data_IF_596893159136
#
_entry.id   IF_596893159136
#
_cell.length_a   1.000
_cell.length_b   1.000
_cell.length_c   1.000
_cell.angle_alpha   90.00
_cell.angle_beta   90.00
_cell.angle_gamma   90.00
#
_symmetry.space_group_name_H-M   'P 1'
#
loop_
_entity.id
_entity.type
_entity.pdbx_description
1 polymer ?
#
# COMPACT_ATOMS: atom_id res chain seq x y z
N UNK A 1 10.96 15.04 13.78
CA UNK A 1 11.25 16.80 13.77
C UNK A 1 9.80 17.27 13.21
N UNK A 2 8.86 17.02 13.41
CA UNK A 2 7.70 17.36 12.34
C UNK A 2 6.73 18.27 12.97
N UNK A 3 6.76 17.95 14.58
CA UNK A 3 5.46 18.74 15.23
C UNK A 3 6.19 19.22 15.74
N UNK A 4 5.30 20.93 16.44
CA UNK A 4 5.58 21.61 16.44
C UNK A 4 5.93 21.68 18.23
N UNK A 5 5.10 20.66 19.03
CA UNK A 5 5.35 20.53 20.07
C UNK A 5 5.44 19.11 20.39
N UNK A 6 6.26 18.12 20.36
CA UNK A 6 6.33 16.82 20.65
C UNK A 6 6.15 16.13 21.92
N UNK A 7 5.61 15.12 21.97
CA UNK A 7 5.32 14.27 23.58
C UNK A 7 6.90 14.62 23.94
N UNK A 8 6.57 14.74 25.34
CA UNK A 8 8.12 14.76 26.00
C UNK A 8 8.33 12.84 26.15
N UNK A 9 9.89 12.60 26.19
CA UNK A 9 10.43 11.12 26.29
C UNK A 9 9.89 10.31 27.25
N UNK A 10 9.22 10.88 28.46
CA UNK A 10 8.54 10.24 29.23
C UNK A 10 7.30 9.84 28.98
N UNK A 11 6.31 10.44 28.27
CA UNK A 11 5.27 9.99 27.31
C UNK A 11 5.17 8.74 26.44
N UNK A 12 6.66 8.88 25.86
CA UNK A 12 6.93 8.08 24.96
C UNK A 12 7.16 6.22 26.02
N UNK A 13 7.61 6.71 26.70
CA UNK A 13 8.22 5.56 28.02
C UNK A 13 6.96 4.77 28.37
N UNK A 14 5.96 5.80 28.86
CA UNK A 14 4.81 5.34 29.51
C UNK A 14 4.00 5.07 28.29
N UNK A 15 3.44 5.23 26.87
CA UNK A 15 2.94 4.44 26.30
C UNK A 15 3.41 3.14 25.80
N UNK A 16 4.73 2.40 26.28
CA UNK A 16 5.35 1.32 26.19
C UNK A 16 4.51 0.05 27.53
N UNK A 17 4.26 1.06 28.18
CA UNK A 17 3.68 -0.46 29.67
C UNK A 17 4.96 -0.89 30.59
N UNK A 18 5.74 0.49 30.42
CA UNK A 18 7.14 0.36 31.16
C UNK A 18 8.41 -0.87 30.30
N UNK A 19 8.05 -1.40 29.12
CA UNK A 19 8.84 -2.42 28.03
C UNK A 19 9.92 -1.26 28.07
N UNK A 20 9.92 0.12 27.86
CA UNK A 20 10.84 0.95 27.66
C UNK A 20 10.90 2.00 28.50
N UNK A 21 12.35 2.22 28.82
CA UNK A 21 12.59 3.10 29.63
C UNK A 21 13.18 4.72 29.18
N UNK A 22 13.52 5.78 29.61
CA UNK A 22 14.04 6.93 28.69
C UNK A 22 14.93 6.79 28.59
N UNK A 23 15.86 6.32 29.29
CA UNK A 23 17.70 6.04 29.27
C UNK A 23 17.57 5.02 27.81
N UNK A 24 16.67 4.14 27.49
CA UNK A 24 17.13 3.19 26.80
C UNK A 24 15.84 3.75 25.27
N UNK A 25 15.25 4.59 25.49
CA UNK A 25 14.71 5.30 24.13
C UNK A 25 15.58 5.78 23.63
N UNK A 26 16.36 7.18 24.39
CA UNK A 26 17.35 7.63 23.90
C UNK A 26 18.52 7.69 23.39
N UNK A 27 19.15 6.35 24.23
CA UNK A 27 20.07 5.45 23.40
C UNK A 27 19.94 4.61 22.42
N UNK A 28 18.64 4.58 22.06
CA UNK A 28 18.20 3.53 20.57
C UNK A 28 18.29 4.96 19.54
N UNK A 29 17.72 5.90 20.03
CA UNK A 29 17.56 6.97 19.19
C UNK A 29 19.14 7.36 18.67
N UNK A 30 19.90 7.74 19.55
CA UNK A 30 21.42 7.75 18.93
C UNK A 30 22.06 6.75 17.72
N UNK A 31 21.50 5.57 18.02
CA UNK A 31 22.05 4.44 16.94
C UNK A 31 21.27 4.62 16.12
N UNK A 32 19.88 4.70 16.04
CA UNK A 32 19.18 5.36 14.91
C UNK A 32 20.25 6.41 14.06
N UNK A 33 19.69 7.23 14.69
CA UNK A 33 20.49 8.44 13.79
C UNK A 33 21.63 7.99 13.47
N UNK A 34 22.76 7.90 14.23
CA UNK A 34 24.09 7.14 13.27
C UNK A 34 24.32 6.42 12.08
N UNK A 35 23.27 5.33 12.51
CA UNK A 35 22.85 4.20 11.21
C UNK A 35 22.18 4.85 10.14
N UNK A 36 21.35 6.19 10.28
CA UNK A 36 20.65 6.39 8.81
C UNK A 36 21.97 7.76 8.64
N UNK A 37 22.64 8.07 9.06
CA UNK A 37 23.65 9.12 9.14
C UNK A 37 23.56 10.85 9.21
N UNK A 38 22.61 10.26 9.73
CA UNK A 38 21.97 11.83 10.28
C UNK A 38 20.49 12.22 8.81
N UNK A 39 20.44 11.65 7.94
CA UNK A 39 19.37 11.71 6.79
C UNK A 39 18.34 11.33 7.43
N UNK A 40 17.24 12.59 7.90
CA UNK A 40 16.22 12.17 8.53
C UNK A 40 15.06 12.99 7.40
N UNK A 41 14.80 13.13 6.95
CA UNK A 41 14.61 14.33 6.05
C UNK A 41 14.14 13.18 4.12
N UNK A 42 13.75 11.97 4.66
CA UNK A 42 13.22 11.61 2.83
C UNK A 42 12.03 12.13 3.02
N UNK A 43 11.04 12.28 1.87
CA UNK A 43 9.99 12.54 1.27
C UNK A 43 9.14 11.43 1.39
N UNK A 44 8.04 11.18 1.96
CA UNK A 44 7.14 10.32 2.68
C UNK A 44 6.08 9.86 1.48
N UNK A 45 6.01 9.33 1.34
CA UNK A 45 4.53 8.61 0.59
C UNK A 45 3.24 9.54 1.02
N UNK A 46 2.73 9.93 2.31
CA UNK A 46 1.91 10.87 2.77
C UNK A 46 2.00 12.80 2.39
N UNK A 47 3.92 12.70 2.58
CA UNK A 47 3.83 13.77 1.64
C UNK A 47 4.31 14.10 -0.21
N UNK A 48 4.31 13.18 -0.66
CA UNK A 48 4.20 12.71 -1.94
C UNK A 48 2.32 13.13 -1.97
N UNK A 49 2.05 12.45 -2.05
CA UNK A 49 -0.04 12.27 -1.84
C UNK A 49 -0.41 14.00 -1.76
N UNK A 50 0.57 14.39 -0.80
CA UNK A 50 -0.09 16.02 -0.16
C UNK A 50 -0.04 16.70 -1.59
N UNK A 51 1.74 16.53 -2.10
CA UNK A 51 1.68 17.05 -3.28
C UNK A 51 0.87 16.83 -4.31
N UNK A 52 0.51 15.78 -4.91
CA UNK A 52 -0.23 15.05 -6.18
C UNK A 52 -1.64 16.04 -5.58
N UNK A 53 -2.15 15.68 -4.77
CA UNK A 53 -3.53 16.37 -3.99
C UNK A 53 -3.55 17.79 -4.77
N UNK A 54 -2.75 18.81 -4.18
CA UNK A 54 -2.38 19.89 -4.39
C UNK A 54 -2.52 19.90 -6.11
N UNK A 55 -1.36 19.78 -6.46
CA UNK A 55 -1.13 19.93 -8.18
C UNK A 55 -2.98 19.36 -8.88
N UNK A 56 -3.21 18.43 -8.37
CA UNK A 56 -4.68 18.54 -9.04
C UNK A 56 -5.76 19.63 -8.95
N UNK A 57 -6.04 20.12 -6.81
CA UNK A 57 -6.74 21.44 -7.02
C UNK A 57 -6.68 22.59 -7.10
N UNK A 58 -4.56 22.87 -7.61
CA UNK A 58 -4.50 24.37 -7.27
C UNK A 58 -4.73 24.41 -8.47
N UNK A 59 -5.23 26.13 -8.98
CA UNK A 59 -5.17 26.67 -9.77
C UNK A 59 -3.72 27.11 -9.86
N UNK A 60 -3.38 27.07 -11.03
CA UNK A 60 -1.92 27.19 -11.81
C UNK A 60 -1.71 28.32 -12.00
N UNK A 61 -2.98 29.59 -12.27
CA UNK A 61 -2.77 30.65 -12.71
C UNK A 61 -2.37 31.74 -11.04
N UNK A 62 -2.03 30.92 -10.16
CA UNK A 62 -2.01 31.40 -8.47
C UNK A 62 -0.61 30.70 -8.18
N UNK A 63 0.20 30.77 -8.62
CA UNK A 63 1.42 29.84 -8.35
C UNK A 63 1.77 30.36 -6.80
N UNK A 64 1.65 31.32 -6.09
CA UNK A 64 1.78 31.60 -4.88
C UNK A 64 0.64 31.09 -3.83
N UNK A 65 -0.40 30.67 -4.36
CA UNK A 65 -1.31 29.95 -3.48
C UNK A 65 -1.38 28.21 -3.48
N UNK A 66 -0.12 28.12 -4.04
CA UNK A 66 0.33 26.81 -4.12
C UNK A 66 0.64 26.05 -2.41
N UNK A 67 0.78 26.93 -1.58
CA UNK A 67 1.36 26.58 -0.31
C UNK A 67 0.37 26.24 0.60
N UNK A 68 -1.03 27.14 0.17
CA UNK A 68 -2.05 26.94 0.58
C UNK A 68 -3.17 25.54 0.18
N UNK A 69 -4.11 24.32 1.49
CA UNK A 69 -4.43 23.54 0.98
C UNK A 69 -5.73 23.74 -0.22
N UNK A 70 -5.67 22.94 -0.56
CA UNK A 70 -7.09 23.26 -1.58
C UNK A 70 -7.59 22.01 -1.98
N UNK A 71 -7.46 20.93 -1.24
CA UNK A 71 -7.61 19.80 -1.72
C UNK A 71 -8.92 19.41 -1.10
N UNK A 72 -9.46 18.23 -1.34
CA UNK A 72 -10.46 18.11 0.03
C UNK A 72 -10.16 17.02 1.38
N UNK A 73 -10.55 17.26 2.22
CA UNK A 73 -9.35 16.57 3.15
C UNK A 73 -10.17 15.25 3.21
N UNK A 74 -11.47 14.96 2.76
CA UNK A 74 -12.22 13.39 2.63
C UNK A 74 -11.04 12.31 1.68
N UNK A 75 -11.59 13.10 0.59
CA UNK A 75 -10.31 12.81 -0.77
C UNK A 75 -8.72 12.28 -0.16
N UNK A 76 -8.16 13.25 0.71
CA UNK A 76 -7.12 12.68 0.75
C UNK A 76 -6.85 11.86 2.04
N UNK A 77 -8.27 11.93 2.94
CA UNK A 77 -8.35 10.61 3.90
C UNK A 77 -8.24 9.00 3.34
N UNK A 78 -9.01 9.10 2.23
CA UNK A 78 -9.29 7.92 1.57
C UNK A 78 -8.00 7.33 0.91
N UNK A 79 -7.23 7.99 0.01
CA UNK A 79 -6.18 8.19 -0.12
C UNK A 79 -4.67 7.55 0.59
N UNK A 80 -5.01 7.99 1.62
CA UNK A 80 -3.72 8.42 3.07
C UNK A 80 -4.29 6.55 3.47
N UNK A 81 -5.58 6.50 3.72
CA UNK A 81 -5.77 4.86 4.27
C UNK A 81 -5.08 3.66 3.49
N UNK A 82 -5.56 3.83 1.80
CA UNK A 82 -4.89 2.71 1.17
C UNK A 82 -3.03 2.53 1.52
N UNK A 83 -2.17 3.84 1.88
CA UNK A 83 -1.26 3.83 1.83
C UNK A 83 -1.02 3.33 3.43
N UNK A 84 -1.54 3.50 3.85
CA UNK A 84 -1.43 3.27 5.57
C UNK A 84 -1.83 1.92 5.62
N UNK A 85 -3.23 1.19 5.13
CA UNK A 85 -2.85 -0.63 4.43
C UNK A 85 -1.62 -0.85 4.23
N UNK A 86 -1.48 -0.64 3.09
CA UNK A 86 -0.66 -1.08 2.33
C UNK A 86 1.08 -0.97 2.90
N UNK A 87 1.38 -0.28 3.55
CA UNK A 87 2.46 -0.07 4.49
C UNK A 87 2.75 -0.85 5.38
N UNK A 88 1.95 -1.31 5.87
CA UNK A 88 1.81 -2.37 7.07
C UNK A 88 2.41 -3.86 6.58
N UNK A 89 2.00 -3.79 4.99
CA UNK A 89 2.74 -5.28 4.19
C UNK A 89 4.14 -4.59 3.77
N UNK A 90 5.13 -5.57 4.06
CA UNK A 90 6.78 -5.18 3.48
C UNK A 90 6.85 -4.98 2.29
N UNK A 91 5.55 -5.45 1.44
CA UNK A 91 5.87 -5.88 -0.07
C UNK A 91 6.02 -4.15 -1.28
N UNK A 92 5.32 -3.09 -0.04
CA UNK A 92 5.39 -2.37 -0.15
C UNK A 92 6.82 -1.47 -0.36
N UNK A 93 7.96 -1.66 0.29
CA UNK A 93 8.87 -1.66 -0.18
C UNK A 93 9.61 -1.81 -1.66
N UNK A 94 8.92 -2.29 -1.96
CA UNK A 94 9.58 -3.17 -3.63
C UNK A 94 9.14 -1.45 -4.54
N UNK A 95 8.24 -0.23 -4.32
CA UNK A 95 8.22 0.95 -4.75
C UNK A 95 8.16 2.20 -4.02
N UNK A 96 8.95 2.82 -5.11
CA UNK A 96 9.24 4.42 -4.25
C UNK A 96 8.05 5.03 -4.07
N UNK A 97 8.08 5.57 -2.74
CA UNK A 97 7.14 6.65 -2.12
C UNK A 97 6.54 7.39 -3.36
N UNK A 98 6.99 7.89 -4.20
CA UNK A 98 6.25 8.75 -5.37
C UNK A 98 4.74 7.78 -6.23
N UNK A 99 5.51 6.75 -6.32
CA UNK A 99 4.61 5.31 -6.96
C UNK A 99 3.53 5.27 -6.27
N UNK A 100 3.71 4.71 -4.62
CA UNK A 100 2.63 4.29 -3.76
C UNK A 100 1.61 5.55 -3.48
N UNK A 101 2.39 6.74 -3.79
CA UNK A 101 1.66 7.75 -3.32
C UNK A 101 0.27 7.87 -4.98
N UNK A 102 0.68 7.80 -6.16
CA UNK A 102 0.25 7.71 -6.93
C UNK A 102 -0.80 6.89 -7.57
N UNK A 103 -0.36 5.56 -7.28
CA UNK A 103 -1.01 4.50 -7.12
C UNK A 103 -2.19 4.69 -6.41
N UNK A 104 -1.85 4.92 -4.60
CA UNK A 104 -3.26 5.46 -4.32
C UNK A 104 -4.45 6.69 -4.76
N UNK A 105 -3.82 7.71 -5.69
CA UNK A 105 -4.60 8.34 -6.25
C UNK A 105 -5.42 7.83 -7.38
N UNK A 106 -4.40 6.50 -8.11
CA UNK A 106 -4.74 5.94 -9.22
C UNK A 106 -6.39 5.46 -8.47
N UNK A 107 -6.29 4.73 -7.61
CA UNK A 107 -7.15 3.99 -6.88
C UNK A 107 -8.28 4.80 -6.22
N UNK A 108 -8.01 6.02 -6.09
CA UNK A 108 -9.42 6.67 -5.49
C UNK A 108 -9.60 8.20 -6.40
N UNK A 109 -8.87 8.29 -7.70
CA UNK A 109 -9.03 9.43 -8.37
C UNK A 109 -9.23 8.88 -9.98
N UNK A 110 -8.84 7.35 -10.12
CA UNK A 110 -8.82 7.26 -11.57
C UNK A 110 -7.15 7.45 -11.90
N UNK A 111 -7.14 6.63 -13.58
CA UNK A 111 -6.26 6.87 -14.06
C UNK A 111 -5.16 7.89 -14.68
N UNK A 112 -6.13 8.65 -14.89
CA UNK A 112 -6.18 9.75 -15.70
C UNK A 112 -5.44 10.67 -14.68
N UNK A 113 -6.10 11.28 -13.67
CA UNK A 113 -5.52 11.97 -12.24
C UNK A 113 -4.00 11.57 -12.10
N UNK A 114 -4.20 10.15 -11.90
CA UNK A 114 -2.60 9.79 -11.33
C UNK A 114 -1.56 10.21 -12.48
N UNK A 115 -2.02 9.51 -13.62
CA UNK A 115 -0.57 9.84 -14.89
C UNK A 115 -0.29 11.62 -14.70
N UNK A 116 -1.36 12.44 -14.37
CA UNK A 116 -1.60 13.97 -14.51
C UNK A 116 -0.49 14.45 -13.54
N UNK A 117 -1.13 14.27 -11.93
CA UNK A 117 -0.71 14.62 -11.65
C UNK A 117 0.60 14.05 -11.24
N UNK A 118 1.28 13.10 -11.31
CA UNK A 118 2.59 12.23 -10.82
C UNK A 118 3.56 12.57 -11.93
N UNK A 119 3.00 12.62 -13.51
CA UNK A 119 3.79 13.33 -14.38
C UNK A 119 4.30 11.51 -14.63
N UNK A 120 4.41 10.44 -14.26
CA UNK A 120 4.70 8.72 -14.48
C UNK A 120 4.03 8.39 -15.92
N UNK A 121 5.24 7.70 -16.66
CA UNK A 121 4.33 6.99 -17.66
C UNK A 121 3.61 5.54 -17.02
N UNK A 122 2.56 5.11 -18.00
CA UNK A 122 2.10 4.07 -16.89
C UNK A 122 2.89 2.83 -16.88
N UNK A 123 3.61 2.80 -17.95
CA UNK A 123 5.20 1.53 -17.75
C UNK A 123 5.29 1.68 -16.75
N UNK A 124 5.22 2.80 -16.12
CA UNK A 124 6.07 2.66 -14.87
C UNK A 124 4.93 2.55 -13.67
N UNK A 125 4.05 3.11 -13.59
CA UNK A 125 3.09 3.55 -12.65
C UNK A 125 2.12 1.67 -12.51
N UNK A 126 1.74 1.40 -13.62
CA UNK A 126 1.21 -0.15 -13.66
C UNK A 126 1.48 -1.28 -12.48
N UNK A 127 2.75 -1.38 -12.62
CA UNK A 127 3.20 -2.59 -11.85
C UNK A 127 2.84 -2.23 -10.30
N UNK A 128 2.76 -1.18 -9.59
CA UNK A 128 2.49 -0.25 -8.44
C UNK A 128 0.98 -0.56 -8.45
N UNK A 129 0.07 0.14 -9.25
CA UNK A 129 -1.42 0.08 -8.99
C UNK A 129 -2.02 -1.39 -8.89
N UNK A 130 -0.89 -2.80 -9.94
CA UNK A 130 -1.51 -3.70 -10.04
C UNK A 130 -1.29 -4.40 -8.38
N UNK A 131 0.02 -4.24 -7.79
CA UNK A 131 0.15 -4.69 -6.01
C UNK A 131 -0.56 -4.42 -5.15
N UNK A 132 -1.59 -3.03 -5.33
CA UNK A 132 -1.90 -1.99 -4.45
C UNK A 132 -3.58 -2.43 -4.65
N UNK A 133 -3.84 -2.78 -6.13
CA UNK A 133 -5.30 -4.10 -6.32
C UNK A 133 -5.79 -4.28 -5.07
N UNK A 134 -5.40 -5.23 -4.49
CA UNK A 134 -6.00 -5.71 -3.21
C UNK A 134 -5.89 -5.46 -2.08
N UNK A 135 -5.02 -4.27 -1.62
CA UNK A 135 -5.47 -3.16 -0.59
C UNK A 135 -6.79 -2.50 -0.89
N UNK A 136 -6.67 -1.83 -2.02
CA UNK A 136 -7.94 -1.14 -2.02
C UNK A 136 -8.88 -1.81 -2.23
N UNK A 137 -9.36 -2.81 -2.90
CA UNK A 137 -10.53 -3.90 -2.75
C UNK A 137 -10.71 -4.19 -0.84
N UNK A 138 -9.83 -3.94 -0.36
CA UNK A 138 -10.08 -4.62 1.12
C UNK A 138 -10.23 -3.13 1.82
N UNK A 139 -10.08 -2.53 1.21
CA UNK A 139 -10.70 -0.89 2.11
C UNK A 139 -11.63 -0.46 1.79
N UNK A 140 -12.56 -0.59 0.26
CA UNK A 140 -13.63 -0.79 0.20
C UNK A 140 -14.71 -1.13 0.63
N UNK A 141 -14.47 -3.27 0.80
CA UNK A 141 -14.93 -3.50 1.67
C UNK A 141 -15.37 -3.15 2.90
N UNK A 142 -14.04 -2.64 3.81
CA UNK A 142 -14.59 -2.37 4.60
C UNK A 142 -15.42 -0.69 5.00
N UNK A 143 -15.26 0.08 3.69
CA UNK A 143 -15.79 0.91 4.15
C UNK A 143 -17.70 0.92 3.32
N UNK A 144 -17.93 0.01 3.10
CA UNK A 144 -19.41 -0.78 2.44
C UNK A 144 -19.98 -1.41 3.76
N UNK A 145 -19.07 -1.66 5.05
CA UNK A 145 -19.49 -2.58 5.68
C UNK A 145 -19.67 -0.84 7.13
N UNK A 146 -18.89 -0.17 6.77
CA UNK A 146 -19.44 1.23 7.89
C UNK A 146 -20.07 2.39 7.71
N UNK A 147 -19.98 2.52 6.01
CA UNK A 147 -21.25 3.48 5.65
C UNK A 147 -22.56 2.61 6.07
N UNK A 148 -22.77 1.43 6.28
CA UNK A 148 -23.86 0.50 7.01
C UNK A 148 -23.91 1.04 8.35
N UNK A 149 -23.18 1.47 8.97
CA UNK A 149 -22.80 2.08 10.61
C UNK A 149 -22.92 3.37 10.95
N UNK A 150 -22.55 3.85 9.97
CA UNK A 150 -23.09 5.52 10.60
C UNK A 150 -23.69 6.46 9.77
N UNK A 151 -24.59 7.03 10.95
CA UNK A 151 -25.48 8.31 10.74
C UNK A 151 -25.33 9.14 11.47
N UNK A 152 -23.60 10.01 10.56
CA UNK A 152 -23.10 11.49 10.89
C UNK A 152 -23.31 12.29 9.80
N UNK A 153 -24.17 13.21 9.85
CA UNK A 153 -23.90 14.47 8.92
C UNK A 153 -22.65 15.71 9.27
N UNK A 154 -21.95 15.65 8.36
CA UNK A 154 -21.11 16.80 8.26
C UNK A 154 -20.78 18.24 8.72
N UNK A 155 -20.26 18.87 9.87
CA UNK A 155 -20.53 20.05 10.66
C UNK A 155 -19.73 20.77 9.60
N UNK A 156 -20.66 21.89 8.86
CA UNK A 156 -19.13 23.01 8.36
C UNK A 156 -19.21 23.92 9.06
N UNK A 157 -17.98 24.41 9.05
CA UNK A 157 -17.31 25.54 10.23
C UNK A 157 -16.65 26.83 9.57
N UNK A 158 -17.74 27.17 9.08
CA UNK A 158 -17.89 28.79 8.53
C UNK A 158 -16.43 29.47 9.11
N UNK A 159 -16.02 29.79 8.99
CA UNK A 159 -14.63 30.65 9.09
C UNK A 159 -14.12 31.15 8.53
N UNK A 160 -15.04 32.57 8.63
CA UNK A 160 -14.51 33.45 7.24
C UNK A 160 -13.09 34.23 7.59
N UNK A 161 -12.09 33.54 7.13
CA UNK A 161 -10.68 33.91 6.86
C UNK A 161 -10.29 34.86 5.37
N UNK A 162 -9.89 35.76 6.12
CA UNK A 162 -9.69 36.82 4.69
C UNK A 162 -8.55 36.00 3.73
N UNK A 163 -8.12 35.15 3.82
CA UNK A 163 -7.55 34.55 2.88
C UNK A 163 -8.19 33.81 1.93
N UNK A 164 -9.40 33.81 1.81
CA UNK A 164 -10.72 33.38 0.97
C UNK A 164 -10.31 34.34 -0.04
N UNK A 165 -9.82 35.81 -0.09
CA UNK A 165 -10.30 36.41 -1.17
C UNK A 165 -9.11 36.13 -2.34
N UNK A 166 -8.08 35.39 -1.38
CA UNK A 166 -6.56 35.52 -2.41
C UNK A 166 -6.66 34.05 -3.07
N UNK A 167 -7.05 33.18 -2.04
CA UNK A 167 -7.40 31.44 -2.21
C UNK A 167 -8.70 31.41 -2.13
N UNK A 168 -9.37 31.20 -2.98
CA UNK A 168 -11.24 31.11 -2.83
C UNK A 168 -10.97 29.95 -2.40
N UNK A 169 -10.18 28.59 -2.59
CA UNK A 169 -10.97 27.25 -2.83
C UNK A 169 -9.94 26.46 -1.44
N UNK A 170 -9.40 27.86 -0.62
CA UNK A 170 -8.32 27.07 0.67
C UNK A 170 -9.07 25.86 1.81
N UNK A 171 -8.87 25.56 2.00
CA UNK A 171 -9.33 24.39 2.92
C UNK A 171 -8.74 24.90 4.31
N UNK A 172 -9.24 25.33 5.05
CA UNK A 172 -8.97 25.68 6.76
C UNK A 172 -9.11 24.36 7.47
N UNK A 173 -9.83 23.55 7.73
CA UNK A 173 -9.53 22.19 7.96
C UNK A 173 -8.59 21.49 7.89
N UNK A 174 -7.87 21.00 8.79
CA UNK A 174 -6.29 20.96 8.73
C UNK A 174 -6.80 18.66 8.63
N UNK A 175 -7.89 18.73 9.83
CA UNK A 175 -7.97 17.42 10.61
C UNK A 175 -7.42 16.12 9.71
N UNK A 176 -7.19 16.17 8.51
CA UNK A 176 -6.89 14.78 7.55
C UNK A 176 -5.47 15.06 7.68
N UNK A 177 -4.66 15.84 8.12
CA UNK A 177 -3.75 15.76 8.66
C UNK A 177 -3.14 15.57 10.05
N UNK A 178 -4.18 14.75 11.00
CA UNK A 178 -3.66 13.84 11.88
C UNK A 178 -4.24 12.68 11.54
N UNK A 179 -2.72 11.87 12.23
CA UNK A 179 -2.39 10.27 12.08
C UNK A 179 -4.13 9.51 12.59
N UNK A 180 -4.39 8.87 11.98
CA UNK A 180 -5.39 7.90 12.72
C UNK A 180 -5.29 6.64 12.06
N UNK A 181 -6.01 5.55 13.25
CA UNK A 181 -5.84 4.15 13.30
C UNK A 181 -7.25 3.21 12.86
N UNK A 182 -7.70 4.10 11.04
CA UNK A 182 -8.76 3.41 10.73
C UNK A 182 -8.52 2.15 9.82
N UNK A 183 -7.50 1.40 9.75
CA UNK A 183 -6.99 0.53 9.27
C UNK A 183 -6.65 -0.40 10.64
N UNK A 184 -6.13 -1.64 10.19
CA UNK A 184 -6.11 -2.98 10.95
C UNK A 184 -5.60 -4.31 10.35
N UNK A 185 -5.25 -5.01 11.39
CA UNK A 185 -4.44 -6.38 10.65
C UNK A 185 -4.99 -7.12 9.92
N UNK A 186 -6.23 -7.04 10.57
CA UNK A 186 -7.29 -7.78 9.77
C UNK A 186 -7.77 -7.74 8.22
N UNK A 187 -7.67 -6.25 8.10
CA UNK A 187 -7.97 -5.90 6.85
C UNK A 187 -6.69 -6.18 6.23
N UNK A 188 -5.61 -5.89 6.42
CA UNK A 188 -3.89 -6.61 6.22
C UNK A 188 -4.26 -8.19 5.54
N UNK A 189 -4.61 -9.16 6.21
CA UNK A 189 -4.92 -10.25 6.06
C UNK A 189 -5.86 -10.60 4.82
N UNK A 190 -6.76 -9.85 4.69
CA UNK A 190 -8.02 -9.57 3.51
C UNK A 190 -6.88 -9.29 2.40
N UNK A 191 -6.69 -8.17 2.77
CA UNK A 191 -5.45 -7.92 1.17
C UNK A 191 -4.79 -9.02 0.63
N UNK A 192 -3.59 -9.53 1.66
CA UNK A 192 -2.98 -10.43 1.35
C UNK A 192 -3.44 -11.49 0.82
N UNK A 193 -4.84 -12.38 1.12
CA UNK A 193 -5.33 -13.50 0.89
C UNK A 193 -5.70 -13.02 -1.01
N UNK A 194 -6.65 -11.89 -1.51
CA UNK A 194 -6.69 -11.16 -2.63
C UNK A 194 -5.38 -11.05 -3.70
N UNK A 195 -4.40 -10.77 -3.06
CA UNK A 195 -3.08 -10.59 -3.54
C UNK A 195 -2.23 -12.21 -4.08
N UNK A 196 -2.96 -13.23 -3.37
CA UNK A 196 -2.37 -14.58 -3.72
C UNK A 196 -3.60 -15.01 -4.42
N UNK A 197 -4.57 -15.14 -4.85
CA UNK A 197 -5.47 -15.43 -5.77
C UNK A 197 -5.60 -14.70 -7.07
N UNK A 198 -5.10 -13.30 -6.87
CA UNK A 198 -4.51 -12.17 -8.33
C UNK A 198 -3.67 -13.01 -8.73
N UNK A 199 -2.66 -13.56 -7.79
CA UNK A 199 -1.52 -14.30 -8.49
C UNK A 199 -1.36 -15.88 -9.29
N UNK A 200 -2.27 -16.16 -8.22
CA UNK A 200 -2.71 -17.83 -9.20
C UNK A 200 -3.84 -17.92 -10.20
N UNK A 201 -4.61 -16.90 -10.28
CA UNK A 201 -5.49 -16.53 -11.31
C UNK A 201 -4.86 -16.45 -12.61
N UNK A 202 -3.62 -15.48 -12.69
CA UNK A 202 -3.09 -15.26 -13.42
C UNK A 202 -1.87 -16.18 -14.33
N UNK A 203 -1.63 -17.47 -13.19
CA UNK A 203 -0.97 -18.58 -13.67
C UNK A 203 -1.65 -19.21 -14.75
N UNK A 204 -3.07 -19.53 -14.44
CA UNK A 204 -3.35 -20.30 -14.60
C UNK A 204 -4.16 -20.20 -15.90
N UNK A 205 -4.49 -18.89 -16.22
CA UNK A 205 -4.34 -17.95 -17.75
C UNK A 205 -3.52 -18.11 -18.86
N UNK A 206 -2.27 -18.67 -18.16
CA UNK A 206 -1.06 -18.83 -18.99
C UNK A 206 -0.89 -20.31 -19.40
N UNK A 207 -1.04 -21.24 -18.00
CA UNK A 207 -1.25 -22.58 -18.79
C UNK A 207 -2.11 -22.94 -19.87
N UNK A 208 -3.60 -22.07 -19.62
CA UNK A 208 -4.96 -22.59 -20.77
C UNK A 208 -4.59 -21.88 -21.69
N UNK A 209 -3.19 -21.04 -22.32
CA UNK A 209 -2.80 -20.50 -23.58
C UNK A 209 -2.11 -21.18 -24.00
N UNK A 210 -1.96 -22.01 -23.70
CA UNK A 210 -0.86 -23.25 -23.96
C UNK A 210 -1.31 -24.83 -24.66
N UNK A 211 -2.55 -24.76 -24.65
CA UNK A 211 -3.16 -25.79 -25.10
C UNK A 211 -3.85 -25.70 -26.44
N UNK A 212 -3.90 -24.65 -27.34
CA UNK A 212 -5.09 -24.70 -28.86
C UNK A 212 -3.62 -25.15 -29.90
N UNK A 213 -3.52 -26.47 -30.30
CA UNK A 213 -3.99 -27.44 -31.07
C UNK A 213 -4.55 -28.58 -31.59
N UNK A 214 -5.38 -28.33 -32.46
CA UNK A 214 -6.40 -29.34 -33.41
C UNK A 214 -6.48 -30.44 -32.55
N UNK A 215 -7.77 -30.88 -32.77
CA UNK A 215 -8.62 -31.93 -32.83
C UNK A 215 -8.47 -33.40 -33.40
N UNK A 216 -9.59 -34.35 -33.78
CA UNK A 216 -10.09 -35.15 -32.57
C UNK A 216 -9.55 -36.60 -31.90
N UNK A 217 -10.32 -36.99 -31.67
CA UNK A 217 -11.02 -38.21 -31.41
C UNK A 217 -11.91 -39.01 -30.00
N UNK A 218 -12.70 -39.11 -30.06
CA UNK A 218 -13.80 -40.25 -29.08
C UNK A 218 -13.31 -41.42 -28.57
N UNK A 219 -13.04 -42.04 -27.86
CA UNK A 219 -13.28 -43.31 -27.58
C UNK A 219 -12.74 -43.55 -26.22
N UNK A 220 -12.97 -44.09 -25.37
CA UNK A 220 -12.20 -44.93 -23.96
C UNK A 220 -12.39 -44.86 -22.62
N UNK A 221 -13.87 -44.99 -22.05
CA UNK A 221 -13.78 -45.78 -20.89
C UNK A 221 -12.86 -46.83 -20.41
N UNK A 222 -11.85 -46.08 -19.42
CA UNK A 222 -11.45 -47.64 -18.68
C UNK A 222 -10.81 -47.01 -17.54
N UNK A 223 -11.15 -47.34 -16.22
CA UNK A 223 -10.59 -47.32 -14.87
C UNK A 223 -9.76 -48.21 -14.77
N UNK A 224 -8.40 -48.07 -13.66
CA UNK A 224 -7.44 -48.44 -13.23
C UNK A 224 -7.60 -49.66 -12.53
N UNK A 225 -6.98 -50.85 -12.81
CA UNK A 225 -6.79 -52.11 -12.12
C UNK A 225 -5.92 -52.07 -11.06
N UNK A 226 -6.73 -52.39 -9.95
CA UNK A 226 -5.93 -52.95 -8.44
C UNK A 226 -4.59 -53.85 -8.56
N UNK A 227 -3.54 -53.27 -7.88
CA UNK A 227 -2.36 -54.26 -7.81
C UNK A 227 -2.08 -54.66 -6.35
N UNK A 228 -2.24 -56.60 -7.29
CA UNK A 228 -2.05 -57.42 -5.93
C UNK A 228 -1.19 -58.46 -6.17
N UNK A 229 0.15 -58.55 -5.49
CA UNK A 229 1.06 -59.64 -5.36
C UNK A 229 1.86 -59.88 -6.20
N UNK A 230 2.89 -60.30 -6.15
CA UNK A 230 3.99 -60.09 -5.48
C UNK A 230 5.86 -61.09 -6.05
N UNK A 231 6.63 -60.27 -5.51
CA UNK A 231 8.00 -61.10 -5.59
C UNK A 231 9.08 -61.04 -6.85
N UNK A 232 10.08 -59.94 -6.73
CA UNK A 232 11.47 -60.16 -6.78
C UNK A 232 12.27 -60.17 -8.07
N UNK A 233 13.44 -60.11 -8.32
CA UNK A 233 14.31 -59.41 -7.26
C UNK A 233 15.14 -57.58 -8.28
N UNK A 234 15.55 -57.41 -7.62
CA UNK A 234 16.67 -56.19 -8.30
C UNK A 234 18.05 -56.59 -8.63
N UNK A 235 18.62 -55.83 -9.34
CA UNK A 235 20.21 -55.56 -9.35
C UNK A 235 20.30 -53.88 -8.39
N UNK A 236 21.26 -54.03 -7.77
CA UNK A 236 22.32 -53.09 -6.83
C UNK A 236 22.55 -52.22 -7.94
N UNK A 237 22.36 -50.84 -7.35
CA UNK A 237 22.95 -49.49 -8.46
C UNK A 237 23.80 -48.58 -7.23
N UNK A 238 25.15 -48.34 -7.46
CA UNK A 238 26.09 -48.11 -7.31
C UNK A 238 26.08 -46.65 -7.27
N UNK A 239 26.44 -45.86 -6.03
CA UNK A 239 26.48 -43.79 -6.57
C UNK A 239 28.04 -43.70 -6.72
N UNK A 240 27.87 -42.55 -7.54
CA UNK A 240 29.01 -42.35 -8.22
C UNK A 240 29.99 -41.28 -6.91
N UNK A 241 31.16 -41.54 -7.19
CA UNK A 241 32.09 -40.87 -6.50
C UNK A 241 32.35 -39.27 -6.56
N UNK A 242 32.61 -38.33 -5.53
CA UNK A 242 32.75 -37.39 -5.89
C UNK A 242 34.31 -36.93 -5.83
N UNK A 243 34.78 -36.46 -6.99
CA UNK A 243 36.38 -35.89 -7.22
C UNK A 243 36.22 -34.67 -6.85
N UNK A 244 37.35 -34.32 -5.88
CA UNK A 244 38.11 -32.84 -5.23
C UNK A 244 38.19 -31.91 -5.92
N UNK A 245 37.87 -30.98 -5.48
CA UNK A 245 38.48 -29.65 -6.25
C UNK A 245 39.82 -28.95 -6.27
N UNK A 246 40.37 -28.63 -7.14
CA UNK A 246 41.38 -27.76 -6.89
C UNK A 246 41.39 -26.46 -7.94
#
# INVERSE_FOLDING_TARGET
VEEIYPPKVGEFAYVTDGACTEQEILGKELIVLKGLGWNLSPITAPAWLNVYMQVESCDLSRPHAFIYPQYSGLQYSQAAQLIDLATLDEGSLQFPYSHMAAAAVYHTQGRECALRVSRLSWEQLAPCVKWLSAFAQAVADDESQSLLRSTVQPTESSSGSGLRATVPNIVLDESHRIQTHAVDLQMLEKAQQKHKSMDFSSLDSLVSTSLDTTSPDQSGILTPPSSGQKNSPSPVRIPPQLEPYT
#
